data_IF_887255309675
#
_entry.id   IF_887255309675
#
_cell.length_a   1.000
_cell.length_b   1.000
_cell.length_c   1.000
_cell.angle_alpha   90.00
_cell.angle_beta   90.00
_cell.angle_gamma   90.00
#
_symmetry.space_group_name_H-M   'P 1'
#
loop_
_entity.id
_entity.type
_entity.pdbx_description
1 polymer ?
#
# COMPACT_ATOMS: atom_id res chain seq x y z
N UNK A 1 7.73 -11.28 5.09
CA UNK A 1 8.85 -10.40 4.41
C UNK A 1 8.19 -9.51 3.19
N UNK A 2 8.14 -8.45 3.62
CA UNK A 2 7.32 -7.25 2.58
C UNK A 2 8.14 -7.17 1.22
N UNK A 3 7.93 -6.89 0.21
CA UNK A 3 8.44 -6.40 -1.20
C UNK A 3 8.73 -5.03 -0.93
N UNK A 4 9.82 -4.50 -1.34
CA UNK A 4 10.47 -3.23 -0.87
C UNK A 4 10.58 -2.57 -2.45
N UNK A 5 10.27 -1.62 -3.19
CA UNK A 5 10.40 -1.56 -4.12
C UNK A 5 11.55 -0.43 -4.37
N UNK A 6 12.70 -0.06 -4.85
CA UNK A 6 13.37 1.06 -5.01
C UNK A 6 12.51 2.11 -6.58
N UNK A 7 13.11 3.37 -6.06
CA UNK A 7 12.20 4.63 -6.46
C UNK A 7 12.96 5.62 -6.77
N UNK A 8 12.80 6.45 -7.65
CA UNK A 8 13.51 7.35 -8.23
C UNK A 8 13.32 8.82 -7.44
N UNK A 9 13.26 9.98 -7.08
CA UNK A 9 13.64 10.83 -6.96
C UNK A 9 12.16 11.83 -7.66
N UNK A 10 11.61 11.52 -8.98
CA UNK A 10 10.57 11.83 -9.82
C UNK A 10 9.14 11.29 -9.09
N UNK A 11 9.45 9.47 -9.02
CA UNK A 11 8.05 9.28 -8.48
C UNK A 11 8.08 9.61 -6.67
N UNK A 12 9.51 9.52 -5.75
CA UNK A 12 8.80 10.35 -4.80
C UNK A 12 8.38 11.33 -4.69
N UNK A 13 8.84 12.25 -5.56
CA UNK A 13 7.79 14.16 -5.59
C UNK A 13 6.59 13.68 -6.13
N UNK A 14 6.16 12.91 -6.87
CA UNK A 14 4.68 12.34 -7.33
C UNK A 14 4.33 11.89 -6.16
N UNK A 15 4.51 10.82 -5.56
CA UNK A 15 3.94 10.68 -3.80
C UNK A 15 3.60 11.54 -3.13
N UNK A 16 4.92 12.18 -2.63
CA UNK A 16 4.48 13.50 -2.13
C UNK A 16 3.49 14.30 -2.14
N UNK A 17 3.23 14.78 -3.70
CA UNK A 17 2.30 15.55 -4.20
C UNK A 17 0.82 14.40 -4.52
N UNK A 18 1.12 13.41 -4.46
CA UNK A 18 -0.20 12.39 -4.49
C UNK A 18 -1.50 13.50 -4.05
N UNK A 19 -2.80 13.62 -4.80
CA UNK A 19 -3.97 14.31 -4.36
C UNK A 19 -4.87 13.44 -2.95
N UNK A 20 -4.93 13.87 -1.75
CA UNK A 20 -5.18 13.04 -0.97
C UNK A 20 -7.24 13.23 -1.46
N UNK A 21 -7.70 11.92 -1.67
CA UNK A 21 -9.07 11.84 -2.15
C UNK A 21 -9.61 10.91 -1.51
N UNK A 22 -10.84 9.97 -2.04
CA UNK A 22 -11.76 8.99 -1.40
C UNK A 22 -11.12 7.89 -1.64
N UNK A 23 -9.81 7.49 -2.41
CA UNK A 23 -9.66 6.64 -2.58
C UNK A 23 -8.05 6.49 -1.95
N UNK A 24 -7.63 7.22 -2.54
CA UNK A 24 -6.25 7.71 -1.74
C UNK A 24 -5.74 8.68 -0.40
N UNK A 25 -4.85 8.11 0.15
CA UNK A 25 -4.71 9.06 1.57
C UNK A 25 -3.15 9.14 1.78
N UNK A 26 -2.86 9.87 2.55
CA UNK A 26 -1.40 10.11 2.85
C UNK A 26 -1.58 10.29 4.33
N UNK A 27 -0.31 9.83 5.52
CA UNK A 27 0.03 10.48 6.77
C UNK A 27 1.27 10.09 7.07
N UNK A 28 1.55 11.01 7.97
CA UNK A 28 2.59 10.82 8.92
C UNK A 28 2.72 9.76 9.37
N UNK A 29 4.52 8.71 9.56
CA UNK A 29 4.56 7.86 10.37
C UNK A 29 4.41 7.85 11.59
N UNK A 30 4.13 8.81 12.49
CA UNK A 30 3.42 8.57 13.44
C UNK A 30 1.61 8.65 13.31
N UNK A 31 0.89 7.87 12.57
CA UNK A 31 -0.27 7.43 12.84
C UNK A 31 -0.69 6.11 13.46
N UNK A 32 -1.68 6.31 13.93
CA UNK A 32 -1.90 5.41 14.88
C UNK A 32 -2.30 4.57 14.19
N UNK A 33 -2.17 3.32 14.35
CA UNK A 33 -2.09 2.01 13.60
C UNK A 33 -3.91 1.66 13.80
N UNK A 34 -4.60 2.04 14.67
CA UNK A 34 -5.55 1.64 15.20
C UNK A 34 -6.51 2.72 14.13
N UNK A 35 -6.27 4.12 13.82
CA UNK A 35 -6.68 5.19 13.52
C UNK A 35 -6.71 4.34 11.37
N UNK A 36 -5.64 3.88 11.12
CA UNK A 36 -4.99 2.98 9.88
C UNK A 36 -6.23 2.01 9.15
N UNK A 37 -6.13 1.10 10.49
CA UNK A 37 -7.34 0.58 10.32
C UNK A 37 -8.93 0.40 10.07
N UNK A 38 -9.39 1.82 10.78
CA UNK A 38 -10.64 2.43 10.22
C UNK A 38 -10.65 2.86 8.94
N UNK A 39 -9.10 3.70 8.73
CA UNK A 39 -9.34 3.77 7.00
C UNK A 39 -9.52 2.98 6.36
N UNK A 40 -8.51 1.60 6.59
CA UNK A 40 -8.72 0.42 5.72
C UNK A 40 -10.00 -0.11 4.93
N UNK A 41 -10.95 -0.18 6.40
CA UNK A 41 -11.69 -0.98 6.57
C UNK A 41 -12.86 0.43 5.69
N UNK A 42 -12.84 1.93 5.27
CA UNK A 42 -13.56 2.68 5.30
C UNK A 42 -13.44 2.11 3.32
N UNK A 43 -12.16 2.11 3.29
CA UNK A 43 -11.34 2.11 1.70
C UNK A 43 -12.16 0.80 1.29
N UNK A 44 -11.92 -0.59 1.82
CA UNK A 44 -12.22 -1.88 1.07
C UNK A 44 -14.17 -1.69 1.16
N UNK A 45 -14.96 -0.90 1.68
CA UNK A 45 -16.15 -0.74 1.50
C UNK A 45 -16.67 0.21 0.35
N UNK A 46 -15.78 1.50 0.04
CA UNK A 46 -15.93 2.30 -0.79
C UNK A 46 -15.16 1.77 -2.41
N UNK A 47 -14.40 0.93 -2.64
CA UNK A 47 -14.14 0.22 -3.31
C UNK A 47 -12.76 0.06 -3.74
N UNK A 48 -11.87 -0.19 -2.86
CA UNK A 48 -10.53 0.03 -2.77
C UNK A 48 -10.02 1.24 -2.83
N UNK A 49 -8.42 1.44 -2.56
CA UNK A 49 -7.94 2.48 -2.05
C UNK A 49 -6.46 2.33 -1.95
N UNK A 50 -5.73 3.28 -1.77
CA UNK A 50 -4.09 3.34 -1.76
C UNK A 50 -3.83 4.68 -0.31
N UNK A 51 -2.93 3.81 0.56
CA UNK A 51 -2.57 4.56 1.68
C UNK A 51 -0.80 4.79 1.54
N UNK A 52 -0.51 6.24 1.67
CA UNK A 52 1.02 5.83 1.99
C UNK A 52 1.55 6.56 3.10
N UNK A 53 1.57 5.91 3.76
CA UNK A 53 2.37 6.02 5.34
C UNK A 53 4.34 6.75 5.23
N UNK A 54 4.45 7.29 5.26
CA UNK A 54 5.69 8.20 6.00
C UNK A 54 5.81 10.04 5.23
N UNK A 55 4.09 10.17 4.80
CA UNK A 55 4.66 11.50 4.19
C UNK A 55 4.18 12.46 5.57
N UNK A 56 5.15 13.46 5.75
CA UNK A 56 4.49 14.16 6.70
C UNK A 56 3.76 15.59 6.39
N UNK A 57 2.71 15.90 6.63
CA UNK A 57 1.70 17.04 6.30
C UNK A 57 2.06 18.18 7.48
N UNK A 58 2.90 19.62 7.20
CA UNK A 58 3.38 20.62 7.83
C UNK A 58 2.40 21.65 7.55
N UNK A 59 1.28 21.73 8.32
CA UNK A 59 0.94 23.32 8.87
C UNK A 59 -0.24 23.97 7.90
N UNK A 60 -0.94 24.61 7.77
CA UNK A 60 -2.46 25.06 7.34
C UNK A 60 -2.17 25.46 5.58
N UNK A 61 0.06 25.36 5.16
CA UNK A 61 -0.42 25.35 3.85
C UNK A 61 -0.37 23.98 2.70
N UNK A 62 -0.68 23.00 4.06
CA UNK A 62 -0.79 21.48 3.83
C UNK A 62 0.75 21.45 2.64
N UNK A 63 1.62 21.41 2.98
CA UNK A 63 3.09 21.53 2.15
C UNK A 63 3.38 19.88 2.51
N UNK A 64 3.54 18.84 1.87
CA UNK A 64 3.74 17.31 2.28
C UNK A 64 5.29 17.41 2.33
N UNK A 65 5.75 16.56 2.81
CA UNK A 65 7.37 16.05 3.26
C UNK A 65 7.58 14.84 3.18
N UNK A 66 8.36 14.32 2.51
CA UNK A 66 8.98 12.94 2.49
C UNK A 66 9.55 12.74 4.17
N UNK A 67 8.93 11.86 5.11
CA UNK A 67 9.38 11.32 6.14
C UNK A 67 8.84 10.28 6.20
N UNK A 68 9.85 9.33 5.69
CA UNK A 68 9.20 7.88 5.69
C UNK A 68 9.86 7.24 6.66
N UNK A 69 9.80 5.73 7.25
CA UNK A 69 10.34 5.22 8.33
C UNK A 69 11.74 4.91 8.30
N UNK A 70 12.25 4.93 9.55
CA UNK A 70 13.91 4.69 9.21
C UNK A 70 14.34 3.20 8.78
N UNK A 71 13.14 2.30 9.81
CA UNK A 71 13.47 1.03 9.57
C UNK A 71 12.35 0.03 9.09
N UNK A 72 11.75 -0.59 8.84
CA UNK A 72 10.50 -2.18 8.88
C UNK A 72 10.31 -2.04 10.22
N UNK A 73 11.03 -1.94 10.93
CA UNK A 73 10.92 -2.33 12.40
C UNK A 73 9.77 -1.63 13.30
N UNK A 74 9.89 0.01 12.19
CA UNK A 74 8.74 0.91 13.21
C UNK A 74 7.59 0.75 12.74
N UNK A 75 7.73 -0.24 11.33
CA UNK A 75 6.12 -0.33 10.57
C UNK A 75 5.52 -1.92 10.87
N UNK A 76 6.60 -2.35 11.84
CA UNK A 76 6.22 -3.85 12.59
C UNK A 76 4.96 -3.85 12.91
N UNK A 77 4.76 -3.07 14.48
CA UNK A 77 3.30 -3.00 14.99
C UNK A 77 2.03 -2.78 14.33
N UNK A 78 2.20 -1.62 13.30
CA UNK A 78 1.42 -0.90 12.30
C UNK A 78 0.81 -1.88 11.61
N UNK A 79 2.03 -2.92 10.49
CA UNK A 79 1.60 -4.11 9.96
C UNK A 79 0.94 -5.40 11.04
N UNK A 80 1.76 -5.67 11.96
CA UNK A 80 0.65 -6.20 12.93
C UNK A 80 -0.06 -6.06 13.73
N UNK A 81 -1.03 -5.08 13.83
CA UNK A 81 -2.11 -4.35 14.03
C UNK A 81 -3.16 -4.31 13.16
N UNK A 82 -2.93 -4.42 11.87
CA UNK A 82 -3.45 -4.21 10.52
C UNK A 82 -3.69 -5.73 10.37
N UNK A 83 -3.07 -6.86 10.49
CA UNK A 83 -3.24 -8.59 10.70
C UNK A 83 -3.65 -8.67 11.51
N UNK A 84 -4.21 -8.45 12.76
CA UNK A 84 -4.72 -8.42 13.54
C UNK A 84 -6.12 -8.28 13.13
N UNK A 85 -6.55 -6.90 12.86
CA UNK A 85 -7.53 -6.60 12.08
C UNK A 85 -8.34 -7.86 11.15
N UNK A 86 -7.76 -8.74 11.12
CA UNK A 86 -7.97 -10.23 10.03
C UNK A 86 -9.12 -10.09 8.86
N UNK A 87 -10.08 -9.22 9.08
CA UNK A 87 -11.21 -8.82 7.89
C UNK A 87 -10.45 -8.71 6.98
N UNK A 88 -9.33 -7.99 6.63
CA UNK A 88 -8.79 -7.18 5.39
C UNK A 88 -7.63 -7.79 4.76
N UNK A 89 -7.21 -9.26 5.47
CA UNK A 89 -5.28 -9.62 5.15
C UNK A 89 -5.34 -10.58 3.84
N UNK A 90 -6.57 -10.64 3.14
CA UNK A 90 -6.44 -10.79 1.95
C UNK A 90 -6.30 -9.80 0.86
N UNK A 91 -6.79 -8.84 1.35
CA UNK A 91 -7.10 -7.61 0.41
C UNK A 91 -6.51 -6.71 0.82
N UNK A 92 -5.47 -6.75 1.30
CA UNK A 92 -4.67 -5.46 1.83
C UNK A 92 -3.16 -5.91 1.49
N UNK A 93 -2.39 -5.07 0.74
CA UNK A 93 -0.91 -5.66 0.22
C UNK A 93 0.08 -4.63 0.78
N UNK A 94 0.90 -4.83 1.63
CA UNK A 94 1.85 -4.01 2.11
C UNK A 94 3.27 -4.20 1.62
N UNK A 95 3.60 -3.10 0.86
CA UNK A 95 4.74 -2.73 -0.08
C UNK A 95 5.50 -1.21 0.60
N UNK A 96 6.95 -1.57 0.87
CA UNK A 96 7.72 -0.37 1.01
C UNK A 96 8.40 0.19 -0.27
N UNK A 97 8.40 1.42 -0.27
CA UNK A 97 8.61 2.39 -1.44
C UNK A 97 10.14 2.77 -0.64
N UNK A 98 11.33 2.24 -1.12
CA UNK A 98 12.67 3.51 -0.73
C UNK A 98 13.01 4.34 -1.82
N UNK A 99 13.86 5.24 -2.02
CA UNK A 99 14.66 6.17 -2.62
C UNK A 99 15.62 6.05 -2.42
N UNK A 100 16.38 6.31 -3.65
CA UNK A 100 18.42 6.49 -3.49
C UNK A 100 18.40 7.61 -3.26
N UNK A 101 17.65 8.63 -3.19
CA UNK A 101 17.68 10.15 -2.73
C UNK A 101 17.27 10.30 -1.31
N UNK A 102 16.58 9.98 -0.93
CA UNK A 102 15.35 10.10 -0.01
C UNK A 102 16.02 9.14 1.33
N UNK A 103 15.93 9.69 2.51
CA UNK A 103 16.38 8.47 3.50
C UNK A 103 14.95 7.75 3.91
N UNK A 104 14.80 6.67 4.25
CA UNK A 104 13.63 6.37 4.66
C UNK A 104 12.66 5.71 3.84
N UNK A 105 11.66 4.72 4.23
CA UNK A 105 10.56 4.03 3.69
C UNK A 105 9.61 4.54 3.79
N UNK A 106 8.60 4.22 2.86
CA UNK A 106 7.42 5.12 2.53
C UNK A 106 6.40 3.11 3.01
N UNK A 107 5.72 3.41 3.59
CA UNK A 107 4.83 2.51 3.50
C UNK A 107 3.54 2.65 2.57
N UNK A 108 3.72 1.79 1.73
CA UNK A 108 2.39 1.94 0.29
C UNK A 108 1.30 0.34 1.15
N UNK A 109 0.20 0.90 1.05
CA UNK A 109 -0.67 -0.19 1.66
C UNK A 109 -1.69 0.24 0.68
N UNK A 110 -1.89 -1.10 -0.04
CA UNK A 110 -2.92 -0.94 -1.07
C UNK A 110 -4.44 -2.09 -1.01
N UNK A 111 -5.55 -1.44 -0.55
CA UNK A 111 -7.00 -2.18 -0.36
C UNK A 111 -7.59 -2.53 -1.89
N UNK A 112 -7.75 -3.67 -1.93
CA UNK A 112 -8.40 -4.17 -2.94
C UNK A 112 -9.59 -4.08 -2.72
N UNK A 113 -10.81 -3.83 -3.97
CA UNK A 113 -12.04 -3.65 -3.57
C UNK A 113 -12.07 -5.43 -3.56
N UNK A 114 -13.16 -5.73 -1.92
CA UNK A 114 -13.76 -6.84 -2.15
C UNK A 114 -15.04 -6.94 -3.07
N UNK A 115 -14.75 -7.72 -3.90
CA UNK A 115 -15.87 -8.06 -4.64
C UNK A 115 -16.12 -9.38 -4.05
N UNK A 116 -16.70 -9.23 -2.81
CA UNK A 116 -17.50 -10.38 -2.46
C UNK A 116 -18.41 -10.70 -3.73
N UNK A 117 -18.16 -11.48 -4.42
CA UNK A 117 -18.64 -12.52 -5.35
C UNK A 117 -18.32 -13.86 -4.34
N UNK A 118 -19.08 -14.25 -3.50
CA UNK A 118 -18.99 -15.24 -3.39
C UNK A 118 -19.73 -16.28 -4.54
N UNK A 119 -18.42 -17.37 -4.78
CA UNK A 119 -18.42 -18.12 -5.83
C UNK A 119 -19.09 -18.16 -7.54
N UNK A 120 -18.11 -17.54 -8.41
CA UNK A 120 -18.40 -18.21 -9.65
C UNK A 120 -17.14 -19.03 -10.19
N UNK A 121 -17.02 -20.18 -10.32
CA UNK A 121 -16.78 -21.14 -11.18
C UNK A 121 -15.72 -20.84 -12.54
N UNK A 122 -14.50 -21.43 -12.86
CA UNK A 122 -13.44 -21.48 -13.81
C UNK A 122 -13.30 -20.54 -14.53
N UNK A 123 -11.92 -20.86 -14.55
CA UNK A 123 -11.03 -19.88 -15.14
C UNK A 123 -9.54 -20.40 -15.65
N UNK A 124 -9.26 -21.77 -16.01
CA UNK A 124 -8.37 -22.40 -16.31
C UNK A 124 -8.11 -21.84 -17.69
N UNK A 125 -7.02 -20.70 -18.29
CA UNK A 125 -6.75 -20.72 -19.59
C UNK A 125 -5.23 -20.04 -19.52
N UNK A 126 -4.78 -20.99 -19.44
CA UNK A 126 -3.81 -21.50 -21.03
C UNK A 126 -2.87 -20.34 -21.40
N UNK A 127 -1.37 -20.66 -21.69
CA UNK A 127 -0.37 -19.92 -22.67
C UNK A 127 0.51 -21.05 -22.33
N UNK A 128 1.62 -21.21 -23.09
CA UNK A 128 1.46 -21.77 -24.64
C UNK A 128 2.11 -22.99 -24.90
N UNK A 129 1.90 -23.40 -26.14
CA UNK A 129 2.66 -23.83 -27.08
C UNK A 129 4.18 -23.49 -26.99
N UNK A 130 5.01 -24.74 -27.06
CA UNK A 130 6.32 -25.25 -27.59
C UNK A 130 6.04 -26.91 -27.42
N UNK A 131 6.26 -27.79 -28.67
CA UNK A 131 7.33 -26.96 -29.62
C UNK A 131 8.06 -29.08 -29.55
N UNK A 132 7.28 -29.42 -30.61
CA UNK A 132 8.11 -30.42 -31.19
C UNK A 132 8.69 -31.73 -30.58
N UNK A 133 8.42 -33.26 -30.18
CA UNK A 133 9.03 -34.01 -30.59
C UNK A 133 7.99 -34.86 -31.37
N UNK A 134 8.37 -35.36 -32.50
CA UNK A 134 8.27 -36.58 -32.84
C UNK A 134 9.02 -38.08 -32.53
N UNK A 135 7.95 -38.98 -32.40
CA UNK A 135 8.50 -40.12 -32.99
C UNK A 135 7.12 -41.09 -32.84
#
# INVERSE_FOLDING_TARGET
MYPVYEIDREQAEKIINVEENYLNDVKAKEIKPAKLSETVSAFSNAGGGDIYIGISENGDNKHRAWDGFQDVEEANDIAQTLFQAHSFGNHVIFEFLKCVDLPGYILHITVKKVKEIVRSTKGVNHTGFYGGHFI
#
